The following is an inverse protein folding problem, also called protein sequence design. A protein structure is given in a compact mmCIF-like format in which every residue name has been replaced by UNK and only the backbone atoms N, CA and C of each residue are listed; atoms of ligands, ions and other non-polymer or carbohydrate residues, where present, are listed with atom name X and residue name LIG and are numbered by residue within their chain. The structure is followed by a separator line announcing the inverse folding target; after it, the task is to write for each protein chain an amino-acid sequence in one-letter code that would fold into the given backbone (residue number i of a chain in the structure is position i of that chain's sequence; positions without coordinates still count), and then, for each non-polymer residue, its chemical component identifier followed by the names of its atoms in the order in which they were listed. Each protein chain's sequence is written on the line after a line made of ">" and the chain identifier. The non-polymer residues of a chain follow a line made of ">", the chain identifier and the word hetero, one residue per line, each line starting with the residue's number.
data_IF_198137277519
#
_entry.id   IF_198137277519
#
_cell.length_a   1.000
_cell.length_b   1.000
_cell.length_c   1.000
_cell.angle_alpha   90.00
_cell.angle_beta   90.00
_cell.angle_gamma   90.00
#
_symmetry.space_group_name_H-M   'P 1'
#
loop_
_entity.id
_entity.type
_entity.pdbx_description
1 polymer ?
#
# COMPACT_ATOMS: atom_id res chain seq x y z
N UNK A 1 47.98 -84.11 -84.90
CA UNK A 1 46.57 -84.61 -85.19
C UNK A 1 44.98 -83.45 -85.72
N UNK A 2 45.21 -82.80 -87.07
CA UNK A 2 44.11 -81.59 -87.35
C UNK A 2 42.40 -82.82 -86.88
N UNK A 3 41.77 -82.44 -86.16
CA UNK A 3 40.33 -82.54 -86.06
C UNK A 3 39.43 -82.70 -87.39
N UNK A 4 38.73 -83.70 -87.91
CA UNK A 4 38.19 -83.43 -89.27
C UNK A 4 37.13 -83.02 -89.24
N UNK A 5 36.61 -82.02 -90.27
CA UNK A 5 35.72 -80.81 -90.39
C UNK A 5 34.34 -81.73 -89.40
N UNK A 6 33.71 -82.80 -89.92
CA UNK A 6 33.00 -83.22 -89.02
C UNK A 6 32.45 -83.64 -87.59
N UNK A 7 34.12 -83.17 -86.59
CA UNK A 7 34.03 -83.13 -85.73
C UNK A 7 34.24 -81.65 -84.55
N UNK A 8 34.15 -80.59 -85.35
CA UNK A 8 33.75 -79.32 -85.26
C UNK A 8 32.62 -78.79 -84.62
N UNK A 9 32.56 -77.73 -83.43
CA UNK A 9 31.17 -77.47 -82.94
C UNK A 9 30.35 -76.53 -83.81
N UNK A 10 29.29 -77.23 -85.29
CA UNK A 10 28.55 -75.90 -85.88
C UNK A 10 27.64 -75.46 -84.96
N UNK A 11 27.62 -74.29 -84.98
CA UNK A 11 26.11 -73.40 -84.75
C UNK A 11 24.97 -74.20 -85.59
N UNK A 12 23.78 -74.56 -85.09
CA UNK A 12 22.67 -75.54 -86.05
C UNK A 12 22.40 -74.03 -86.86
N UNK A 13 21.77 -75.46 -87.81
CA UNK A 13 21.39 -74.52 -88.91
C UNK A 13 20.20 -73.50 -88.88
N UNK A 14 19.46 -73.76 -88.09
CA UNK A 14 18.49 -72.63 -87.65
C UNK A 14 19.17 -70.92 -87.37
N UNK A 15 20.00 -71.15 -86.12
CA UNK A 15 20.93 -70.05 -85.95
C UNK A 15 21.75 -69.33 -87.02
N UNK A 16 22.45 -70.32 -88.21
CA UNK A 16 23.06 -69.66 -88.64
C UNK A 16 21.92 -69.16 -89.76
N UNK A 17 20.96 -69.15 -90.13
CA UNK A 17 19.89 -68.98 -91.21
C UNK A 17 19.28 -67.72 -90.83
N UNK A 18 18.94 -67.44 -89.24
CA UNK A 18 18.67 -66.36 -88.71
C UNK A 18 19.74 -65.16 -88.21
N UNK A 19 20.59 -65.40 -88.33
CA UNK A 19 21.81 -64.14 -88.28
C UNK A 19 22.21 -63.61 -89.94
N UNK A 20 21.84 -65.06 -90.88
CA UNK A 20 22.35 -64.54 -92.17
C UNK A 20 20.93 -63.51 -92.67
N UNK A 21 19.31 -63.65 -92.14
CA UNK A 21 18.32 -62.99 -92.59
C UNK A 21 18.55 -61.70 -92.40
N UNK A 22 18.65 -60.83 -93.13
CA UNK A 22 18.00 -59.22 -93.32
C UNK A 22 17.61 -58.75 -92.32
N UNK A 23 18.15 -58.31 -90.62
CA UNK A 23 17.70 -57.41 -90.03
C UNK A 23 17.25 -56.04 -89.92
N UNK A 24 15.89 -55.88 -90.70
CA UNK A 24 15.94 -54.37 -90.39
C UNK A 24 15.37 -53.47 -88.61
N UNK A 25 16.64 -52.88 -88.43
CA UNK A 25 16.54 -52.22 -86.94
C UNK A 25 15.64 -51.23 -87.16
N UNK A 26 14.49 -50.87 -86.10
CA UNK A 26 13.81 -49.63 -86.44
C UNK A 26 14.58 -48.28 -86.68
N UNK A 27 14.23 -47.37 -87.43
CA UNK A 27 14.63 -46.27 -87.67
C UNK A 27 14.48 -45.51 -86.53
N UNK A 28 15.75 -44.93 -86.04
CA UNK A 28 15.41 -43.62 -84.75
C UNK A 28 15.82 -42.23 -85.62
N UNK A 29 14.90 -41.43 -85.05
CA UNK A 29 15.66 -40.00 -85.61
C UNK A 29 16.11 -39.39 -84.59
N UNK A 30 17.22 -38.52 -85.28
CA UNK A 30 18.44 -38.59 -84.61
C UNK A 30 18.22 -36.68 -83.93
N UNK A 31 17.73 -36.23 -83.24
CA UNK A 31 17.00 -34.84 -82.67
C UNK A 31 18.26 -33.68 -82.79
N UNK A 32 18.51 -33.27 -83.28
CA UNK A 32 19.79 -31.64 -82.89
C UNK A 32 19.24 -30.98 -81.60
N UNK A 33 20.09 -30.86 -80.82
CA UNK A 33 19.65 -30.00 -79.55
C UNK A 33 19.63 -28.67 -80.03
N UNK A 34 20.04 -28.25 -81.39
CA UNK A 34 20.68 -26.81 -81.00
C UNK A 34 19.34 -25.97 -82.01
N UNK A 35 18.34 -25.78 -81.12
CA UNK A 35 17.00 -25.34 -81.92
C UNK A 35 17.25 -23.58 -81.74
N UNK A 36 17.51 -23.26 -83.10
CA UNK A 36 17.05 -21.70 -83.27
C UNK A 36 16.16 -20.93 -82.53
N UNK A 37 16.24 -19.88 -81.63
CA UNK A 37 15.56 -18.75 -80.79
C UNK A 37 14.33 -18.90 -82.16
N UNK A 38 13.02 -19.27 -81.10
CA UNK A 38 11.62 -19.36 -81.57
C UNK A 38 11.22 -17.81 -82.17
N UNK A 39 10.05 -17.68 -83.06
CA UNK A 39 9.67 -16.20 -83.11
C UNK A 39 9.42 -15.37 -82.08
N UNK A 40 8.75 -16.36 -81.01
CA UNK A 40 8.49 -15.58 -79.80
C UNK A 40 9.35 -15.44 -78.97
N UNK A 41 10.42 -16.21 -79.17
CA UNK A 41 11.88 -15.35 -78.27
C UNK A 41 12.13 -14.54 -79.12
N UNK A 42 12.24 -14.37 -80.58
CA UNK A 42 12.75 -12.89 -80.97
C UNK A 42 11.88 -11.77 -80.62
N UNK A 43 10.45 -11.87 -80.54
CA UNK A 43 9.89 -11.05 -80.27
C UNK A 43 9.51 -10.53 -78.73
N UNK A 44 9.95 -11.40 -77.78
CA UNK A 44 9.95 -11.06 -76.85
C UNK A 44 11.19 -10.50 -76.44
N UNK A 45 12.64 -10.65 -77.31
CA UNK A 45 13.77 -9.65 -77.25
C UNK A 45 13.79 -8.15 -77.37
N UNK A 46 12.88 -8.42 -78.49
CA UNK A 46 12.65 -7.08 -79.39
C UNK A 46 11.88 -6.37 -78.01
N UNK A 47 10.93 -6.54 -77.60
CA UNK A 47 9.75 -5.89 -76.63
C UNK A 47 11.17 -5.75 -75.29
N UNK A 48 11.61 -6.46 -74.74
CA UNK A 48 12.75 -6.04 -73.90
C UNK A 48 13.92 -4.88 -73.89
N UNK A 49 14.79 -5.23 -75.24
CA UNK A 49 15.19 -4.16 -76.07
C UNK A 49 14.59 -2.86 -76.23
N UNK A 50 13.60 -2.81 -76.43
CA UNK A 50 12.55 -1.42 -76.77
C UNK A 50 12.35 -0.90 -75.17
N UNK A 51 12.19 -1.46 -74.23
CA UNK A 51 11.74 -0.91 -73.02
C UNK A 51 13.18 -0.44 -72.46
N UNK A 52 14.08 -0.84 -72.26
CA UNK A 52 15.62 -0.97 -72.20
C UNK A 52 15.98 0.71 -72.73
N UNK A 53 15.94 0.65 -73.96
CA UNK A 53 16.12 1.71 -74.42
C UNK A 53 15.09 3.12 -73.94
N UNK A 54 13.92 2.65 -74.19
CA UNK A 54 12.71 3.56 -73.27
C UNK A 54 13.46 4.27 -72.22
N UNK A 55 13.63 3.49 -71.38
CA UNK A 55 14.28 3.81 -69.74
C UNK A 55 15.76 4.77 -69.69
N UNK A 56 17.03 3.75 -70.99
CA UNK A 56 18.24 4.69 -71.13
C UNK A 56 17.99 5.95 -71.49
N UNK A 57 16.82 6.36 -72.60
CA UNK A 57 16.29 7.49 -73.43
C UNK A 57 15.42 8.87 -72.24
N UNK A 58 15.15 7.91 -70.65
CA UNK A 58 14.42 8.59 -70.29
C UNK A 58 14.49 10.16 -69.75
N UNK A 59 14.32 11.29 -70.21
CA UNK A 59 15.03 12.64 -69.44
C UNK A 59 13.91 12.45 -68.61
N UNK A 60 14.40 12.73 -67.06
CA UNK A 60 13.73 13.29 -65.78
C UNK A 60 13.05 14.29 -65.79
N UNK A 61 13.94 15.47 -67.19
CA UNK A 61 13.09 16.66 -67.55
C UNK A 61 11.62 16.53 -67.79
N UNK A 62 11.65 15.53 -68.03
CA UNK A 62 10.32 15.32 -68.94
C UNK A 62 9.40 15.08 -68.01
N UNK A 63 9.32 14.80 -66.33
CA UNK A 63 8.87 14.81 -65.57
C UNK A 63 7.70 15.68 -65.01
N UNK A 64 5.96 16.06 -65.34
CA UNK A 64 5.88 16.77 -64.77
C UNK A 64 6.11 17.34 -63.35
N UNK A 65 5.76 18.56 -62.63
CA UNK A 65 6.65 19.01 -61.61
C UNK A 65 5.20 18.69 -61.02
N UNK A 66 5.29 17.85 -59.93
CA UNK A 66 4.84 17.55 -58.82
C UNK A 66 4.53 18.39 -57.59
N UNK A 67 3.65 18.97 -56.79
CA UNK A 67 4.12 19.61 -55.66
C UNK A 67 3.76 18.87 -54.23
N UNK A 68 5.15 17.99 -53.74
CA UNK A 68 5.02 17.49 -52.57
C UNK A 68 4.67 17.94 -51.16
N UNK A 69 3.64 17.60 -50.72
CA UNK A 69 2.93 18.30 -49.42
C UNK A 69 3.63 17.30 -48.28
N UNK A 70 5.16 17.43 -48.11
CA UNK A 70 5.11 17.09 -46.55
C UNK A 70 4.95 17.38 -45.33
N UNK A 71 4.07 17.01 -44.63
CA UNK A 71 3.62 17.49 -43.67
C UNK A 71 4.66 17.64 -42.19
N UNK A 72 5.50 18.22 -41.76
CA UNK A 72 6.36 17.99 -40.46
C UNK A 72 5.32 18.68 -39.54
N UNK A 73 4.84 17.73 -38.60
CA UNK A 73 4.30 17.91 -37.72
C UNK A 73 5.43 18.57 -36.88
N UNK A 74 4.80 19.76 -36.35
CA UNK A 74 5.88 20.44 -34.48
C UNK A 74 4.95 19.80 -33.38
N UNK A 75 5.91 19.25 -32.35
CA UNK A 75 5.43 19.03 -31.53
C UNK A 75 3.98 20.09 -31.13
N UNK A 76 3.24 19.23 -30.45
CA UNK A 76 2.13 20.44 -29.58
C UNK A 76 2.65 21.08 -28.41
N UNK A 77 1.96 22.40 -27.99
CA UNK A 77 2.33 23.25 -26.59
C UNK A 77 2.00 21.97 -25.54
N UNK A 78 1.26 21.30 -25.66
CA UNK A 78 1.04 20.04 -24.32
C UNK A 78 2.32 19.29 -24.49
N UNK A 79 2.88 19.22 -25.50
CA UNK A 79 4.03 17.93 -25.30
C UNK A 79 5.46 19.03 -25.07
N UNK A 80 5.33 19.82 -25.32
CA UNK A 80 6.15 20.66 -24.83
C UNK A 80 6.74 21.22 -23.64
N UNK A 81 5.42 21.26 -22.80
CA UNK A 81 4.88 21.35 -21.41
C UNK A 81 5.03 20.26 -20.43
N UNK A 82 4.55 19.12 -21.12
CA UNK A 82 4.73 17.82 -20.56
C UNK A 82 6.09 17.82 -20.13
N UNK A 83 6.73 18.20 -21.37
CA UNK A 83 8.86 17.62 -21.59
C UNK A 83 9.02 18.49 -20.73
N UNK A 84 8.85 19.80 -20.38
CA UNK A 84 9.31 20.95 -19.31
C UNK A 84 9.25 20.50 -17.65
N UNK A 85 7.97 20.19 -17.54
CA UNK A 85 7.65 19.70 -16.23
C UNK A 85 8.42 18.47 -15.90
N UNK A 86 8.39 17.33 -16.22
CA UNK A 86 9.77 16.08 -16.22
C UNK A 86 10.91 16.88 -16.09
N UNK A 87 11.55 17.32 -17.06
CA UNK A 87 13.19 18.07 -16.78
C UNK A 87 13.06 18.86 -15.64
N UNK A 88 12.04 19.39 -15.17
CA UNK A 88 12.38 20.39 -14.05
C UNK A 88 12.30 19.46 -13.00
N UNK A 89 11.09 18.09 -12.66
CA UNK A 89 11.17 17.48 -11.54
C UNK A 89 12.84 16.37 -11.74
N UNK A 90 13.08 16.19 -12.50
CA UNK A 90 14.66 15.55 -12.65
C UNK A 90 15.35 15.98 -12.10
N UNK A 91 15.72 17.26 -12.52
CA UNK A 91 16.85 18.28 -12.08
C UNK A 91 16.70 18.83 -10.43
N UNK A 92 15.40 18.78 -10.35
CA UNK A 92 14.87 19.30 -8.71
C UNK A 92 15.10 17.94 -7.60
N UNK A 93 15.33 16.76 -8.62
CA UNK A 93 15.94 15.79 -7.52
C UNK A 93 17.36 15.44 -8.24
N UNK A 94 17.95 16.24 -9.07
CA UNK A 94 19.43 15.53 -9.43
C UNK A 94 19.67 16.74 -8.34
N UNK A 95 19.34 17.88 -7.73
CA UNK A 95 19.83 19.37 -7.13
C UNK A 95 19.68 18.95 -6.16
N UNK A 96 18.81 17.90 -5.30
CA UNK A 96 18.75 17.65 -4.13
C UNK A 96 19.62 17.31 -3.17
N UNK A 97 20.04 18.36 -2.05
CA UNK A 97 20.94 18.04 -1.29
C UNK A 97 20.07 16.89 0.57
N UNK A 98 20.44 15.93 0.66
CA UNK A 98 19.93 15.10 1.52
C UNK A 98 20.43 16.09 3.06
N UNK A 99 21.14 17.25 3.32
CA UNK A 99 21.28 18.33 4.50
C UNK A 99 20.44 19.15 4.33
N UNK A 100 18.97 19.16 3.54
CA UNK A 100 17.70 20.11 3.46
C UNK A 100 16.71 18.85 3.67
N UNK A 101 17.25 17.78 4.29
CA UNK A 101 16.15 16.81 5.48
C UNK A 101 16.43 17.06 7.29
N UNK A 102 15.42 17.32 7.52
CA UNK A 102 15.22 17.00 8.89
C UNK A 102 16.14 15.88 9.59
N UNK A 103 16.82 16.36 10.35
CA UNK A 103 17.05 14.78 10.97
C UNK A 103 15.91 14.52 12.08
N UNK A 104 15.23 13.01 11.17
CA UNK A 104 14.54 12.53 12.33
C UNK A 104 15.42 11.41 13.10
N UNK A 105 15.36 11.79 14.55
CA UNK A 105 15.41 10.61 15.30
C UNK A 105 14.63 8.96 15.36
N UNK A 106 14.96 8.23 14.05
CA UNK A 106 14.03 7.57 14.28
C UNK A 106 14.62 6.31 15.93
N UNK A 107 13.30 6.01 16.59
CA UNK A 107 13.61 5.34 17.84
C UNK A 107 14.48 3.68 16.86
N UNK A 108 15.47 3.18 17.15
CA UNK A 108 16.26 2.34 17.00
C UNK A 108 15.78 1.16 17.65
N UNK A 109 16.03 0.00 16.46
CA UNK A 109 15.12 -0.99 17.45
C UNK A 109 16.00 -1.57 18.52
N UNK A 110 15.73 -1.65 19.98
CA UNK A 110 16.22 -1.87 21.39
C UNK A 110 16.98 -3.20 20.96
N UNK A 111 18.07 -2.81 20.64
CA UNK A 111 19.82 -3.88 20.80
C UNK A 111 19.55 -5.07 21.27
N UNK A 112 19.93 -6.39 20.63
CA UNK A 112 19.26 -7.45 21.33
C UNK A 112 20.24 -7.57 22.71
N UNK A 113 21.23 -6.75 22.95
CA UNK A 113 22.20 -7.05 24.44
C UNK A 113 20.90 -6.14 25.17
N UNK A 114 20.31 -4.98 24.75
CA UNK A 114 19.44 -4.54 25.38
C UNK A 114 18.42 -5.29 26.10
N UNK A 115 17.87 -5.98 25.29
CA UNK A 115 16.69 -6.79 25.28
C UNK A 115 17.18 -7.91 26.15
N UNK A 116 18.03 -8.69 25.80
CA UNK A 116 18.61 -9.82 26.90
C UNK A 116 18.83 -8.85 28.22
N UNK A 117 19.44 -7.96 28.35
CA UNK A 117 19.68 -7.39 30.17
C UNK A 117 18.23 -7.21 30.63
N UNK A 118 17.22 -6.47 29.80
CA UNK A 118 15.67 -6.51 30.48
C UNK A 118 15.34 -8.05 30.74
N UNK A 119 15.27 -8.71 30.11
CA UNK A 119 14.87 -10.17 30.48
C UNK A 119 15.81 -10.53 31.58
N UNK A 120 16.90 -10.41 32.04
CA UNK A 120 17.32 -11.18 32.94
C UNK A 120 17.05 -10.44 34.23
N UNK A 121 17.12 -8.96 34.25
CA UNK A 121 16.49 -8.42 34.80
C UNK A 121 15.15 -8.19 35.25
N UNK A 122 14.27 -9.14 34.53
CA UNK A 122 12.45 -9.11 35.15
C UNK A 122 12.84 -10.88 35.46
N UNK A 123 13.41 -11.70 35.16
CA UNK A 123 13.91 -13.18 35.66
C UNK A 123 14.30 -12.81 37.11
N UNK A 124 15.35 -11.85 37.14
CA UNK A 124 15.90 -11.72 38.73
C UNK A 124 14.52 -11.46 39.73
N UNK A 125 13.86 -10.31 39.08
CA UNK A 125 12.94 -9.83 39.83
C UNK A 125 11.81 -10.30 40.32
N UNK A 126 11.57 -11.74 39.29
CA UNK A 126 10.33 -12.49 39.64
C UNK A 126 11.05 -13.86 40.51
N UNK A 127 12.07 -14.35 40.16
CA UNK A 127 12.68 -15.42 41.22
C UNK A 127 12.53 -15.23 42.35
N UNK A 128 13.04 -13.45 42.72
CA UNK A 128 13.06 -12.66 43.55
C UNK A 128 11.62 -12.65 44.50
N UNK A 129 10.77 -12.38 43.94
CA UNK A 129 9.91 -12.62 44.35
C UNK A 129 8.69 -13.84 44.73
N UNK A 130 9.15 -14.70 43.89
CA UNK A 130 8.80 -16.36 43.96
C UNK A 130 8.87 -16.58 45.59
N UNK A 131 10.33 -16.78 45.64
CA UNK A 131 11.36 -16.88 47.05
C UNK A 131 11.22 -15.86 48.34
N UNK A 132 10.45 -14.62 48.17
CA UNK A 132 10.31 -13.69 49.30
C UNK A 132 9.23 -14.83 50.24
N UNK A 133 10.37 -14.69 51.66
CA UNK A 133 9.62 -15.02 52.45
C UNK A 133 9.16 -13.57 53.25
N UNK A 134 7.30 -13.98 53.58
CA UNK A 134 6.26 -13.03 53.74
C UNK A 134 6.47 -12.48 55.51
N UNK A 135 7.63 -13.74 56.06
CA UNK A 135 7.57 -13.77 57.37
C UNK A 135 8.72 -12.34 57.99
N UNK A 136 8.91 -12.20 56.51
CA UNK A 136 10.06 -10.40 57.06
C UNK A 136 9.29 -9.69 56.94
N UNK A 137 7.96 -9.50 56.38
CA UNK A 137 7.25 -8.31 56.46
C UNK A 137 6.94 -7.52 57.61
N UNK A 138 7.25 -6.33 57.90
CA UNK A 138 6.52 -5.88 59.39
C UNK A 138 5.20 -5.95 59.48
N UNK A 139 4.61 -6.19 60.67
CA UNK A 139 3.39 -6.53 60.90
C UNK A 139 2.90 -4.82 61.11
N UNK A 140 1.84 -4.02 60.46
CA UNK A 140 1.05 -3.05 60.95
C UNK A 140 -0.57 -3.46 61.48
N UNK A 141 -0.95 -2.71 62.23
CA UNK A 141 -1.92 -2.85 62.80
C UNK A 141 -2.72 -1.17 62.40
N UNK A 142 -3.70 -1.76 61.55
CA UNK A 142 -4.64 -0.82 60.58
C UNK A 142 -5.52 -0.41 61.96
N UNK A 143 -6.35 0.62 62.30
CA UNK A 143 -6.86 1.37 62.75
C UNK A 143 -8.02 2.11 62.19
N UNK A 144 -9.27 0.92 62.09
CA UNK A 144 -10.35 2.15 61.54
C UNK A 144 -10.74 3.27 62.04
N UNK A 145 -10.83 4.40 61.13
CA UNK A 145 -11.02 5.38 61.60
C UNK A 145 -12.28 6.09 62.06
N UNK A 146 -13.78 5.26 61.53
CA UNK A 146 -14.67 5.60 61.51
C UNK A 146 -15.61 4.25 62.94
N UNK A 147 -15.04 4.39 63.94
CA UNK A 147 -16.07 3.08 64.75
C UNK A 147 -17.27 3.90 65.29
N UNK A 148 -18.14 3.13 65.43
CA UNK A 148 -19.62 3.11 65.54
C UNK A 148 -19.64 3.88 66.56
N UNK A 149 -20.74 5.47 67.10
CA UNK A 149 -20.80 5.59 68.28
C UNK A 149 -20.67 5.08 69.63
N UNK A 150 -20.62 4.81 70.38
CA UNK A 150 -20.44 4.19 71.93
C UNK A 150 -22.09 4.16 72.52
N UNK A 151 -22.44 3.01 73.06
CA UNK A 151 -23.66 3.35 73.85
C UNK A 151 -23.95 4.85 74.66
N UNK A 152 -22.91 5.01 75.30
CA UNK A 152 -23.23 6.25 75.86
C UNK A 152 -23.39 7.24 75.36
N UNK A 153 -22.76 7.64 73.77
CA UNK A 153 -22.85 8.63 72.72
C UNK A 153 -24.71 8.17 72.75
N UNK A 154 -24.69 6.99 72.04
CA UNK A 154 -26.41 7.14 71.50
C UNK A 154 -27.23 7.08 72.83
N UNK A 155 -26.70 6.56 73.89
CA UNK A 155 -27.76 7.27 75.28
C UNK A 155 -28.01 8.26 75.39
N UNK A 156 -27.15 9.59 75.95
CA UNK A 156 -27.62 10.77 75.57
C UNK A 156 -27.76 11.35 74.20
N UNK A 157 -27.72 11.38 72.97
CA UNK A 157 -28.26 11.45 71.97
C UNK A 157 -29.81 11.65 71.88
N UNK A 158 -30.05 10.12 72.90
CA UNK A 158 -31.50 9.71 73.16
C UNK A 158 -32.46 10.79 74.05
N UNK A 159 -31.32 10.94 75.37
CA UNK A 159 -31.98 11.94 75.94
C UNK A 159 -32.23 13.55 75.47
N UNK A 160 -31.31 13.55 74.90
CA UNK A 160 -31.58 14.74 74.35
C UNK A 160 -32.83 14.62 73.40
N UNK A 161 -32.89 13.97 72.74
CA UNK A 161 -34.49 13.81 72.02
C UNK A 161 -35.59 14.09 72.82
N UNK A 162 -35.43 13.34 73.62
CA UNK A 162 -36.48 13.22 74.73
C UNK A 162 -36.82 14.49 74.80
N UNK A 163 -35.99 14.93 75.64
CA UNK A 163 -36.15 16.42 76.17
C UNK A 163 -36.45 17.49 75.17
N UNK A 164 -36.20 17.17 73.78
CA UNK A 164 -36.22 18.43 72.90
C UNK A 164 -37.94 18.04 72.66
N UNK A 165 -38.21 16.89 72.35
CA UNK A 165 -39.87 16.63 72.50
C UNK A 165 -40.63 16.85 73.25
N UNK A 166 -40.11 16.61 74.54
CA UNK A 166 -41.07 16.98 75.77
C UNK A 166 -41.34 18.80 75.42
N UNK A 167 -40.55 19.47 75.50
CA UNK A 167 -40.82 20.47 75.19
C UNK A 167 -41.49 21.10 74.00
N UNK A 168 -41.04 20.26 72.99
CA UNK A 168 -42.17 20.83 71.69
C UNK A 168 -43.89 20.25 71.84
N UNK A 169 -43.78 18.99 72.61
CA UNK A 169 -45.36 18.93 73.23
C UNK A 169 -45.75 19.60 74.37
N UNK A 170 -45.05 20.31 74.73
CA UNK A 170 -45.32 21.07 76.24
C UNK A 170 -46.95 22.18 76.09
N UNK A 171 -47.50 21.68 76.82
CA UNK A 171 -49.00 21.93 76.85
C UNK A 171 -48.93 23.56 77.76
N UNK A 172 -48.54 24.71 77.06
CA UNK A 172 -48.47 25.95 78.06
C UNK A 172 -50.17 26.19 78.67
N UNK A 173 -51.03 25.63 78.60
CA UNK A 173 -52.48 25.82 79.41
C UNK A 173 -52.35 24.61 80.85
N UNK A 174 -51.06 23.90 80.79
CA UNK A 174 -51.11 23.02 82.02
C UNK A 174 -50.74 24.57 83.12
N UNK A 175 -50.04 25.13 82.58
CA UNK A 175 -49.46 26.41 83.35
C UNK A 175 -49.70 26.90 84.53
N UNK A 176 -50.42 27.07 85.70
CA UNK A 176 -50.57 27.22 86.67
C UNK A 176 -50.50 29.04 86.83
N UNK A 177 -52.07 29.65 86.99
CA UNK A 177 -52.15 30.87 86.83
C UNK A 177 -51.56 31.51 88.40
N UNK A 178 -50.39 32.74 87.64
CA UNK A 178 -49.80 33.53 88.45
C UNK A 178 -50.38 35.04 88.62
N UNK A 179 -50.69 35.33 89.71
CA UNK A 179 -50.96 36.89 89.20
C UNK A 179 -49.92 37.60 89.92
N UNK A 180 -49.80 39.17 88.67
CA UNK A 180 -48.32 39.40 89.28
C UNK A 180 -49.16 40.88 89.30
N UNK A 181 -48.65 41.92 90.50
CA UNK A 181 -48.51 43.19 90.83
C UNK A 181 -47.41 44.08 90.50
N UNK A 182 -47.79 44.55 89.49
CA UNK A 182 -46.96 45.79 88.97
C UNK A 182 -47.13 46.97 89.67
N UNK A 183 -46.40 47.36 90.42
CA UNK A 183 -46.48 48.63 91.46
C UNK A 183 -45.87 50.15 90.53
N UNK A 184 -46.63 50.28 89.46
CA UNK A 184 -46.19 51.88 88.90
C UNK A 184 -47.45 52.97 89.40
N UNK A 185 -45.78 53.61 90.60
CA UNK A 185 -46.72 54.82 90.73
C UNK A 185 -46.13 55.48 90.52
N UNK A 186 -46.70 56.79 89.69
CA UNK A 186 -46.46 58.30 88.74
C UNK A 186 -45.75 58.99 90.21
N UNK A 187 -44.47 59.92 90.07
CA UNK A 187 -44.66 60.74 91.04
C UNK A 187 -44.75 61.91 91.25
N UNK A 188 -45.32 62.39 92.31
CA UNK A 188 -46.40 63.56 92.47
C UNK A 188 -45.79 64.84 92.16
N UNK A 189 -46.35 65.95 91.51
CA UNK A 189 -46.04 66.90 91.07
C UNK A 189 -45.25 67.23 91.93
N UNK A 190 -45.11 67.26 93.33
CA UNK A 190 -44.22 68.38 94.61
C UNK A 190 -42.71 67.36 94.20
N UNK A 191 -42.52 66.46 93.96
CA UNK A 191 -41.42 65.37 93.71
C UNK A 191 -40.86 66.47 92.82
N UNK A 192 -41.61 66.37 91.55
CA UNK A 192 -41.18 66.87 90.67
C UNK A 192 -40.70 68.47 90.74
N UNK A 193 -41.32 69.27 91.36
CA UNK A 193 -40.66 70.73 91.61
C UNK A 193 -40.07 70.57 92.35
N UNK A 194 -39.91 69.73 93.88
CA UNK A 194 -38.29 69.94 94.35
C UNK A 194 -36.91 69.31 93.64
N UNK A 195 -36.96 68.54 92.70
CA UNK A 195 -36.31 68.46 91.52
C UNK A 195 -35.76 69.38 90.56
N UNK A 196 -36.50 70.21 90.39
CA UNK A 196 -36.55 71.41 89.15
C UNK A 196 -35.95 72.69 90.06
N UNK A 197 -35.74 72.13 91.33
CA UNK A 197 -35.40 73.83 92.17
C UNK A 197 -33.97 73.65 92.71
N UNK A 198 -33.38 72.46 92.25
CA UNK A 198 -32.02 71.98 92.76
C UNK A 198 -31.16 72.06 92.04
N UNK A 199 -31.33 72.05 90.56
CA UNK A 199 -30.72 71.90 89.13
C UNK A 199 -30.38 73.29 88.29
#
# INVERSE_FOLDING_TARGET
>A
MAMKKEELPCIGETLKGELLQGHSLRKTEATEKNVLPSAEDMKQEKTHQSMLIGIEGFTATNLKPTETNEKQVLPAPEDIKAEKTHQGLLQGVESFSAEKLKQVKTREPQSPTAALQVELARGSSIAAVASFDKTNLKKSETMEKNPLPDTDVIAKEMEHIKFKTGIEAFDRTSLSRAETVEKNSLPTKEMIAEEKSVN
#
